data_IF_067120697205
#
_entry.id   IF_067120697205
#
_cell.length_a   1.000
_cell.length_b   1.000
_cell.length_c   1.000
_cell.angle_alpha   90.00
_cell.angle_beta   90.00
_cell.angle_gamma   90.00
#
_symmetry.space_group_name_H-M   'P 1'
#
loop_
_entity.id
_entity.type
_entity.pdbx_description
1 polymer ?
#
# COMPACT_ATOMS: atom_id res chain seq x y z
N UNK A 1 -15.21 -1.22 32.77
CA UNK A 1 -13.92 -1.44 32.28
C UNK A 1 -13.35 -1.56 31.17
N UNK A 2 -14.17 -2.21 30.35
CA UNK A 2 -13.79 -2.20 29.20
C UNK A 2 -14.37 -0.94 28.36
N UNK A 3 -15.07 0.03 28.74
CA UNK A 3 -15.12 1.49 27.77
C UNK A 3 -13.72 2.25 28.45
N UNK A 4 -13.27 1.98 29.54
CA UNK A 4 -11.97 2.86 29.78
C UNK A 4 -10.75 2.14 28.84
N UNK A 5 -10.54 0.57 28.40
CA UNK A 5 -9.43 0.30 27.56
C UNK A 5 -10.17 1.17 25.74
N UNK A 6 -11.38 1.08 25.63
CA UNK A 6 -11.64 1.57 24.00
C UNK A 6 -11.26 3.41 24.20
N UNK A 7 -11.78 4.12 25.37
CA UNK A 7 -11.36 5.33 25.61
C UNK A 7 -9.67 5.28 25.49
N UNK A 8 -8.75 4.58 26.24
CA UNK A 8 -7.24 4.58 25.80
C UNK A 8 -6.91 4.12 24.38
N UNK A 9 -7.65 3.52 23.60
CA UNK A 9 -7.24 2.94 22.04
C UNK A 9 -7.79 4.44 21.43
N UNK A 10 -8.70 4.83 21.63
CA UNK A 10 -8.97 6.05 20.34
C UNK A 10 -8.01 6.92 20.60
N UNK A 11 -7.55 7.96 22.20
CA UNK A 11 -6.76 8.53 22.52
C UNK A 11 -4.90 8.24 21.66
N UNK A 12 -4.73 6.90 21.29
CA UNK A 12 -3.58 6.76 20.91
C UNK A 12 -3.74 6.65 19.41
N UNK A 13 -4.93 6.32 18.83
CA UNK A 13 -5.27 6.58 17.41
C UNK A 13 -5.14 7.90 16.78
N UNK A 14 -5.58 8.88 17.85
CA UNK A 14 -5.55 10.38 17.47
C UNK A 14 -4.18 11.11 17.43
N UNK A 15 -3.66 10.77 18.38
CA UNK A 15 -2.03 11.23 19.03
C UNK A 15 -1.03 10.63 17.91
N UNK A 16 -0.63 9.46 17.83
CA UNK A 16 0.38 9.24 17.10
C UNK A 16 -0.03 8.49 15.44
N UNK A 17 -1.08 8.02 15.16
CA UNK A 17 -1.62 7.45 13.98
C UNK A 17 -0.67 5.85 13.69
N UNK A 18 -0.72 5.00 14.70
CA UNK A 18 0.12 3.83 15.30
C UNK A 18 -0.75 2.87 14.00
N UNK A 19 -1.91 3.27 13.72
CA UNK A 19 -2.84 2.03 12.80
C UNK A 19 -2.46 2.94 11.35
N UNK A 20 -1.85 3.37 10.67
CA UNK A 20 -2.06 4.21 9.50
C UNK A 20 -3.43 4.62 9.28
N UNK A 21 -3.92 5.37 9.67
CA UNK A 21 -5.29 6.05 9.29
C UNK A 21 -6.65 5.07 8.99
N UNK A 22 -6.51 3.77 9.17
CA UNK A 22 -7.65 2.81 9.07
C UNK A 22 -7.37 1.72 10.19
N UNK A 23 -8.29 1.30 10.87
CA UNK A 23 -8.85 -0.04 11.90
C UNK A 23 -9.59 -0.54 11.32
N UNK A 24 -9.65 -1.44 11.50
CA UNK A 24 -10.54 -2.80 11.23
C UNK A 24 -11.34 -2.49 9.74
N UNK A 25 -10.82 -2.28 8.94
CA UNK A 25 -10.63 -1.51 7.28
C UNK A 25 -12.02 -0.45 7.53
N UNK A 26 -11.56 0.44 8.24
CA UNK A 26 -12.39 1.59 8.71
C UNK A 26 -11.28 2.60 8.75
N UNK A 27 -12.36 3.97 8.26
CA UNK A 27 -10.77 5.15 8.68
C UNK A 27 -11.47 5.46 10.07
N UNK A 28 -10.26 6.07 10.32
CA UNK A 28 -10.15 7.11 11.59
C UNK A 28 -10.38 8.47 11.58
N UNK A 29 -10.20 8.78 10.51
CA UNK A 29 -9.96 10.10 10.04
C UNK A 29 -8.56 10.90 10.07
N UNK A 30 -7.49 9.84 10.25
CA UNK A 30 -6.14 10.28 10.49
C UNK A 30 -5.50 10.05 8.93
N UNK A 31 -4.15 10.91 8.64
CA UNK A 31 -3.86 10.47 6.88
C UNK A 31 -3.62 9.48 6.91
N UNK A 32 -3.50 8.96 5.75
CA UNK A 32 -3.21 7.40 5.17
C UNK A 32 -2.02 7.17 5.03
N UNK A 33 -1.18 6.17 5.47
CA UNK A 33 -0.19 5.80 5.29
C UNK A 33 -0.11 4.55 5.14
N UNK A 34 -0.01 4.29 3.68
CA UNK A 34 0.72 3.19 2.69
C UNK A 34 2.03 2.78 2.76
N UNK A 35 2.17 1.58 2.89
CA UNK A 35 3.85 0.91 2.68
C UNK A 35 4.03 0.10 1.35
N UNK A 36 4.28 0.27 0.21
CA UNK A 36 4.21 -0.73 -0.87
C UNK A 36 5.79 -1.41 -0.56
N UNK A 37 5.98 -2.44 -0.66
CA UNK A 37 7.05 -3.20 -0.73
C UNK A 37 7.36 -3.79 -2.61
N UNK A 38 8.39 -3.31 -3.06
CA UNK A 38 8.26 -3.65 -4.47
C UNK A 38 9.99 -4.83 -3.83
N UNK A 39 9.70 -5.69 -4.88
CA UNK A 39 11.05 -6.86 -5.35
C UNK A 39 12.06 -5.76 -5.93
N UNK A 40 12.82 -6.23 -5.39
CA UNK A 40 14.54 -5.36 -6.67
C UNK A 40 14.40 -5.85 -7.72
N UNK A 41 15.18 -5.44 -8.88
CA UNK A 41 15.28 -5.95 -10.27
C UNK A 41 16.47 -7.02 -10.44
N UNK A 42 15.57 -8.50 -10.30
CA UNK A 42 16.80 -9.47 -10.11
C UNK A 42 17.77 -9.27 -11.21
N UNK A 43 17.70 -9.02 -12.69
CA UNK A 43 18.85 -8.37 -13.02
C UNK A 43 20.03 -7.69 -12.76
N UNK A 44 20.97 -8.51 -12.00
CA UNK A 44 22.46 -7.69 -11.49
C UNK A 44 23.31 -7.80 -12.29
N UNK A 45 24.30 -6.30 -12.74
CA UNK A 45 25.21 -6.52 -13.45
C UNK A 45 26.32 -7.34 -12.25
N UNK A 46 26.44 -8.17 -11.64
CA UNK A 46 27.37 -8.96 -10.92
C UNK A 46 27.18 -10.78 -11.73
N UNK A 47 28.36 -11.41 -11.72
CA UNK A 47 28.58 -12.35 -12.23
C UNK A 47 28.35 -13.23 -11.33
N UNK A 48 27.67 -14.26 -11.30
CA UNK A 48 26.83 -15.17 -10.53
C UNK A 48 26.88 -16.92 -11.06
N UNK A 49 27.56 -17.46 -10.14
CA UNK A 49 27.35 -19.03 -10.50
C UNK A 49 26.49 -19.87 -10.28
N UNK A 50 26.57 -20.53 -11.82
CA UNK A 50 25.18 -20.77 -12.51
C UNK A 50 26.00 -22.90 -12.66
N UNK A 51 25.16 -23.48 -12.72
CA UNK A 51 25.10 -24.84 -14.17
C UNK A 51 24.59 -24.19 -15.78
N UNK A 52 25.96 -24.95 -16.85
CA UNK A 52 25.39 -25.26 -17.76
C UNK A 52 24.21 -26.11 -18.36
N UNK A 53 23.96 -26.05 -19.12
CA UNK A 53 23.02 -27.88 -19.51
C UNK A 53 23.60 -29.18 -19.89
N UNK A 54 25.34 -29.10 -19.41
CA UNK A 54 25.81 -30.01 -19.52
C UNK A 54 26.28 -30.43 -18.10
N UNK A 55 25.30 -29.32 -16.70
CA UNK A 55 25.70 -29.65 -15.39
C UNK A 55 26.70 -29.27 -14.85
N UNK A 56 28.10 -28.70 -15.49
CA UNK A 56 29.55 -27.91 -15.39
C UNK A 56 28.97 -26.60 -15.01
N UNK A 57 29.59 -26.32 -13.76
CA UNK A 57 29.66 -24.92 -13.14
C UNK A 57 30.29 -24.13 -14.24
N UNK A 58 29.21 -22.54 -14.32
CA UNK A 58 29.55 -21.87 -15.43
C UNK A 58 29.19 -20.21 -14.38
N UNK A 59 30.32 -19.21 -15.07
CA UNK A 59 29.80 -18.01 -14.63
C UNK A 59 28.88 -17.22 -15.73
N UNK A 60 27.81 -16.78 -15.38
CA UNK A 60 26.82 -15.83 -15.94
C UNK A 60 26.65 -14.60 -15.80
N UNK A 61 26.95 -13.36 -16.72
CA UNK A 61 26.88 -11.91 -16.17
C UNK A 61 25.78 -11.23 -17.35
N UNK A 62 24.44 -11.17 -16.73
CA UNK A 62 23.74 -10.76 -17.33
C UNK A 62 23.96 -9.03 -18.00
N UNK A 63 24.25 -8.95 -19.01
CA UNK A 63 24.16 -7.87 -19.68
C UNK A 63 23.09 -7.31 -20.48
N UNK A 64 22.47 -5.75 -20.43
CA UNK A 64 21.33 -5.38 -21.09
C UNK A 64 21.09 -3.93 -20.04
N UNK A 65 19.94 -3.50 -21.36
CA UNK A 65 19.13 -2.52 -20.83
C UNK A 65 18.43 -2.50 -19.52
N UNK A 66 18.26 -2.41 -18.30
CA UNK A 66 17.47 -2.63 -17.31
C UNK A 66 17.11 -1.51 -16.71
N UNK A 67 16.30 -1.32 -16.18
CA UNK A 67 15.78 0.09 -15.47
C UNK A 67 16.42 -0.41 -13.82
N UNK A 68 17.36 0.07 -13.55
CA UNK A 68 17.77 0.35 -12.24
C UNK A 68 16.83 0.02 -11.06
N UNK A 69 15.72 0.62 -11.32
CA UNK A 69 14.87 0.73 -9.92
C UNK A 69 12.99 1.47 -10.90
N UNK A 70 12.39 0.84 -10.26
CA UNK A 70 10.71 1.06 -10.66
C UNK A 70 10.18 2.05 -9.88
N UNK A 71 10.20 2.11 -8.25
CA UNK A 71 10.18 2.75 -7.35
C UNK A 71 9.73 4.19 -7.86
N UNK A 72 10.07 4.81 -8.52
CA UNK A 72 9.60 6.81 -8.51
C UNK A 72 8.42 6.33 -9.64
N UNK A 73 8.41 5.41 -10.32
CA UNK A 73 7.20 4.83 -11.48
C UNK A 73 5.88 4.72 -10.38
N UNK A 74 6.50 3.67 -9.97
CA UNK A 74 5.44 3.18 -9.03
C UNK A 74 4.79 3.99 -7.45
N UNK A 75 5.41 4.94 -7.26
CA UNK A 75 4.98 5.62 -6.02
C UNK A 75 3.44 6.50 -6.95
N UNK A 76 3.16 7.19 -7.90
CA UNK A 76 2.17 8.30 -8.53
C UNK A 76 1.32 6.81 -9.22
N UNK A 77 1.55 5.53 -9.08
CA UNK A 77 0.33 4.62 -9.65
C UNK A 77 0.21 4.13 -8.00
N UNK A 78 0.72 4.28 -7.05
CA UNK A 78 -0.05 3.72 -5.88
C UNK A 78 -0.57 4.53 -4.96
N UNK A 79 -0.26 6.02 -5.77
CA UNK A 79 -1.42 7.50 -4.97
C UNK A 79 -2.28 7.44 -5.72
N UNK A 80 -2.45 7.04 -7.51
CA UNK A 80 -3.83 7.42 -8.32
C UNK A 80 -4.80 6.35 -7.90
N UNK A 81 -3.86 4.57 -7.44
CA UNK A 81 -4.86 3.89 -7.52
C UNK A 81 -5.76 3.95 -5.76
N UNK A 82 -4.70 4.08 -4.73
CA UNK A 82 -5.50 4.64 -3.69
C UNK A 82 -6.14 5.74 -3.58
N UNK A 83 -5.93 7.00 -4.27
CA UNK A 83 -7.00 8.01 -4.12
C UNK A 83 -8.40 7.22 -4.95
N UNK A 84 -8.31 6.57 -6.35
CA UNK A 84 -9.56 5.92 -6.39
C UNK A 84 -10.04 5.29 -5.31
N UNK A 85 -9.86 3.87 -5.06
CA UNK A 85 -10.49 3.11 -4.21
C UNK A 85 -10.97 4.12 -2.72
N UNK A 86 -10.35 4.82 -2.44
CA UNK A 86 -10.75 5.35 -1.02
C UNK A 86 -11.98 6.80 -1.79
N UNK A 87 -12.17 6.94 -3.00
CA UNK A 87 -13.06 7.75 -3.62
C UNK A 87 -14.46 6.57 -4.05
N UNK A 88 -14.18 5.34 -4.51
CA UNK A 88 -15.11 4.57 -4.18
C UNK A 88 -15.84 3.72 -2.96
N UNK A 89 -14.73 3.68 -1.83
CA UNK A 89 -15.63 3.75 -0.43
C UNK A 89 -16.60 4.88 -0.16
N UNK A 90 -15.49 6.03 -0.45
CA UNK A 90 -16.84 6.98 -0.41
C UNK A 90 -17.92 7.41 -0.98
N UNK A 91 -17.89 7.04 -2.10
CA UNK A 91 -19.50 6.89 -2.81
C UNK A 91 -20.29 5.59 -2.34
N UNK A 92 -19.56 4.64 -1.86
CA UNK A 92 -20.21 3.38 -1.20
C UNK A 92 -21.01 3.80 0.03
N UNK A 93 -20.11 4.97 0.95
CA UNK A 93 -20.66 4.84 2.12
C UNK A 93 -21.86 6.20 2.05
N UNK A 94 -21.96 7.06 1.22
CA UNK A 94 -22.94 7.97 0.79
C UNK A 94 -24.28 7.11 0.55
N UNK A 95 -24.28 5.83 0.30
CA UNK A 95 -25.94 5.17 0.04
C UNK A 95 -25.93 4.52 1.13
N UNK A 96 -25.31 4.15 2.14
CA UNK A 96 -25.02 3.56 3.17
C UNK A 96 -26.28 3.98 4.69
N UNK A 97 -26.57 5.50 4.05
CA UNK A 97 -26.98 6.02 5.28
C UNK A 97 -27.83 6.91 4.74
N UNK A 98 -29.46 6.85 5.05
CA UNK A 98 -30.58 6.91 4.11
C UNK A 98 -30.77 8.89 4.83
N UNK A 99 -30.06 9.22 5.70
CA UNK A 99 -30.26 10.60 6.01
C UNK A 99 -29.18 11.56 5.00
N UNK A 100 -28.17 10.53 4.00
CA UNK A 100 -27.41 10.80 3.70
C UNK A 100 -27.67 11.66 1.98
N UNK A 101 -28.21 10.59 1.55
CA UNK A 101 -29.54 10.28 0.52
C UNK A 101 -30.43 11.51 0.56
N UNK A 102 -30.93 11.65 1.53
CA UNK A 102 -32.29 12.62 1.61
C UNK A 102 -30.91 14.28 1.49
N UNK A 103 -30.09 13.83 2.06
CA UNK A 103 -29.55 15.52 1.91
C UNK A 103 -28.79 15.62 0.36
N UNK A 104 -29.03 14.92 0.08
CA UNK A 104 -28.24 14.61 -1.63
C UNK A 104 -28.95 14.88 -2.67
N UNK A 105 -30.12 14.38 -2.46
CA UNK A 105 -31.77 15.03 -3.42
C UNK A 105 -32.80 15.93 -2.49
N UNK A 106 -32.41 16.87 -1.68
CA UNK A 106 -33.06 17.67 -1.22
C UNK A 106 -32.38 18.86 -1.97
#
# INVERSE_FOLDING_TARGET
EMSASLVGSEMCIRDSNHSGGTLGGMSDGSPLLIRAYVKPTPSIFRPQQTVNCSGENTELTIRGRHDPIIVPRAVVVMECMTAITVLDAMMMNMSAKLESLVKFYR
#
